data_IF_843541737289
#
_entry.id   IF_843541737289
#
_cell.length_a   1.000
_cell.length_b   1.000
_cell.length_c   1.000
_cell.angle_alpha   90.00
_cell.angle_beta   90.00
_cell.angle_gamma   90.00
#
_symmetry.space_group_name_H-M   'P 1'
#
loop_
_entity.id
_entity.type
_entity.pdbx_description
1 polymer ?
#
# COMPACT_ATOMS: atom_id res chain seq x y z
N UNK A 1 -37.78 -27.25 42.03
CA UNK A 1 -38.51 -25.77 42.98
C UNK A 1 -39.11 -25.55 41.22
N UNK A 2 -39.88 -25.59 40.66
CA UNK A 2 -41.05 -25.26 39.33
C UNK A 2 -43.03 -25.51 40.43
N UNK A 3 -43.27 -24.49 40.33
CA UNK A 3 -44.87 -24.19 40.93
C UNK A 3 -45.03 -23.34 39.64
N UNK A 4 -46.40 -23.69 39.22
CA UNK A 4 -47.46 -23.50 38.54
C UNK A 4 -48.10 -21.72 38.05
N UNK A 5 -49.12 -21.70 37.38
CA UNK A 5 -49.84 -22.41 36.55
C UNK A 5 -50.79 -21.05 35.95
N UNK A 6 -51.46 -21.63 34.86
CA UNK A 6 -52.93 -21.46 34.14
C UNK A 6 -53.27 -20.12 34.21
N UNK A 7 -54.01 -19.65 33.14
CA UNK A 7 -54.85 -20.42 32.73
C UNK A 7 -55.51 -19.63 31.61
N UNK A 8 -55.72 -19.70 30.47
CA UNK A 8 -57.37 -19.84 29.36
C UNK A 8 -57.88 -18.49 28.81
N UNK A 9 -58.07 -18.26 27.59
CA UNK A 9 -58.88 -18.63 26.46
C UNK A 9 -59.60 -17.19 26.50
N UNK A 10 -59.82 -16.46 25.08
CA UNK A 10 -60.02 -16.95 24.20
C UNK A 10 -61.80 -16.10 23.61
N UNK A 11 -61.31 -16.15 22.32
CA UNK A 11 -62.87 -15.57 21.73
C UNK A 11 -62.69 -14.10 20.73
N UNK A 12 -63.23 -14.33 19.15
CA UNK A 12 -63.66 -13.17 18.71
C UNK A 12 -65.28 -12.58 18.55
N UNK A 13 -65.38 -11.84 17.77
CA UNK A 13 -65.94 -11.23 16.97
C UNK A 13 -66.51 -9.80 17.08
N UNK A 14 -66.33 -8.51 15.56
CA UNK A 14 -66.96 -8.60 14.62
C UNK A 14 -67.83 -7.21 15.10
N UNK A 15 -68.09 -6.66 14.12
CA UNK A 15 -69.17 -5.84 13.73
C UNK A 15 -68.93 -4.35 14.06
N UNK A 16 -68.97 -3.41 12.99
CA UNK A 16 -69.77 -2.45 12.33
C UNK A 16 -70.33 -1.21 13.40
N UNK A 17 -70.26 0.32 12.55
CA UNK A 17 -71.07 1.39 12.05
C UNK A 17 -71.22 2.85 13.61
N UNK A 18 -71.16 3.46 12.60
CA UNK A 18 -71.85 4.83 12.32
C UNK A 18 -71.80 5.84 13.77
N UNK A 19 -71.65 7.01 13.97
CA UNK A 19 -72.32 7.87 13.31
C UNK A 19 -71.75 9.45 13.89
N UNK A 20 -71.30 10.16 13.19
CA UNK A 20 -71.44 11.59 12.37
C UNK A 20 -72.08 12.59 13.89
N UNK A 21 -71.37 14.04 13.79
CA UNK A 21 -71.40 15.26 12.71
C UNK A 21 -71.00 16.70 13.18
N UNK A 22 -70.49 17.40 12.14
CA UNK A 22 -70.50 18.57 11.62
C UNK A 22 -69.74 19.77 13.39
N UNK A 23 -69.34 20.66 12.87
CA UNK A 23 -69.60 21.69 11.19
C UNK A 23 -68.40 22.81 11.67
N UNK A 24 -67.33 23.56 11.11
CA UNK A 24 -67.66 24.71 10.98
C UNK A 24 -65.91 24.62 9.78
N UNK A 25 -65.86 25.10 8.38
CA UNK A 25 -64.69 26.11 8.30
C UNK A 25 -65.63 27.24 7.95
N UNK A 26 -64.93 28.39 7.74
CA UNK A 26 -63.77 28.18 6.35
C UNK A 26 -62.89 29.29 6.46
N UNK A 27 -61.54 28.85 5.72
CA UNK A 27 -61.19 29.89 4.68
C UNK A 27 -59.42 29.79 4.05
N UNK A 28 -60.00 28.71 3.25
CA UNK A 28 -58.82 29.44 2.11
C UNK A 28 -57.37 29.71 2.16
N UNK A 29 -56.38 29.32 2.14
CA UNK A 29 -55.09 29.63 0.90
C UNK A 29 -54.46 28.55 0.37
N UNK A 30 -54.76 28.21 -0.96
CA UNK A 30 -54.10 27.25 -1.86
C UNK A 30 -52.65 27.62 -2.38
N UNK A 31 -51.83 26.81 -1.76
CA UNK A 31 -50.97 26.81 -2.65
C UNK A 31 -50.23 25.52 -3.08
N UNK A 32 -50.38 24.51 -3.93
CA UNK A 32 -50.14 23.18 -4.66
C UNK A 32 -48.08 23.40 -4.61
N UNK A 33 -47.47 22.35 -4.21
CA UNK A 33 -46.45 21.35 -4.61
C UNK A 33 -45.68 20.72 -4.17
N UNK A 34 -45.80 19.64 -4.32
CA UNK A 34 -45.97 18.12 -4.49
C UNK A 34 -44.56 17.64 -3.31
N UNK A 35 -44.48 16.84 -2.67
CA UNK A 35 -44.07 16.26 -1.69
C UNK A 35 -43.42 14.66 -2.66
N UNK A 36 -42.12 15.55 -3.05
CA UNK A 36 -41.08 14.47 -3.39
C UNK A 36 -40.13 14.11 -2.01
N UNK A 37 -40.87 12.45 -1.77
CA UNK A 37 -39.81 12.01 -0.63
C UNK A 37 -38.02 11.84 -1.34
N UNK A 38 -37.52 13.12 -1.17
CA UNK A 38 -36.27 12.75 -1.10
C UNK A 38 -35.84 12.19 -0.08
N UNK A 39 -35.02 10.32 -0.76
CA UNK A 39 -34.19 9.68 0.31
C UNK A 39 -32.91 10.23 0.25
N UNK A 40 -33.00 10.39 1.12
CA UNK A 40 -31.66 11.72 1.70
C UNK A 40 -30.61 10.05 2.17
N UNK A 41 -29.94 9.20 1.40
CA UNK A 41 -28.96 8.12 1.69
C UNK A 41 -27.82 8.86 2.81
N UNK A 42 -27.86 9.11 4.07
CA UNK A 42 -26.86 9.91 4.59
C UNK A 42 -26.01 8.60 4.45
N UNK A 43 -24.80 8.97 3.53
CA UNK A 43 -23.84 8.30 3.09
C UNK A 43 -23.05 8.87 4.69
N UNK A 44 -22.71 8.00 5.65
CA UNK A 44 -21.85 7.24 6.49
C UNK A 44 -20.51 7.29 5.45
N UNK A 45 -19.60 8.49 5.74
CA UNK A 45 -18.69 8.72 5.51
C UNK A 45 -17.88 7.93 6.52
N UNK A 46 -17.96 6.73 6.97
CA UNK A 46 -17.10 6.49 8.05
C UNK A 46 -15.86 6.83 7.99
N UNK A 47 -15.37 7.59 8.91
CA UNK A 47 -13.75 7.96 8.99
C UNK A 47 -13.04 6.25 8.20
N UNK A 48 -11.94 6.65 7.39
CA UNK A 48 -11.41 5.96 6.76
C UNK A 48 -10.40 6.24 8.38
N UNK A 49 -9.86 5.66 9.17
CA UNK A 49 -9.13 5.08 10.04
C UNK A 49 -7.76 5.42 9.36
N UNK A 50 -6.96 6.41 9.16
CA UNK A 50 -5.44 5.61 8.74
C UNK A 50 -4.93 4.74 9.50
N UNK A 51 -5.06 3.49 8.83
CA UNK A 51 -4.25 2.20 9.57
C UNK A 51 -3.00 2.45 9.75
N UNK A 52 -2.13 2.98 10.44
CA UNK A 52 -0.34 3.17 10.50
C UNK A 52 0.34 2.24 9.60
N UNK A 53 0.15 2.21 8.22
CA UNK A 53 1.26 1.40 7.49
C UNK A 53 2.42 2.01 7.84
N UNK A 54 3.09 0.59 7.90
CA UNK A 54 4.73 0.33 7.47
C UNK A 54 4.98 -0.88 6.44
N UNK A 55 5.89 -0.31 6.24
CA UNK A 55 6.92 -1.76 5.57
C UNK A 55 7.83 -2.12 6.02
N UNK A 56 8.28 -3.36 6.30
CA UNK A 56 8.92 -4.38 6.37
C UNK A 56 10.01 -4.40 5.26
N UNK A 57 11.42 -4.54 5.57
CA UNK A 57 12.53 -4.36 4.13
C UNK A 57 12.91 -5.72 4.86
N UNK A 58 12.93 -7.23 3.95
CA UNK A 58 13.27 -8.46 4.69
C UNK A 58 14.81 -8.46 3.82
N UNK A 59 15.85 -9.34 4.54
CA UNK A 59 17.09 -9.41 3.92
C UNK A 59 16.86 -10.38 3.16
N UNK A 60 16.26 -10.52 2.49
CA UNK A 60 16.17 -11.75 0.82
C UNK A 60 15.47 -10.59 -0.10
N UNK A 61 15.26 -9.26 0.37
CA UNK A 61 14.51 -8.38 -0.52
C UNK A 61 13.27 -7.96 -0.33
N UNK A 62 12.13 -9.18 -0.21
CA UNK A 62 10.53 -9.14 -0.02
C UNK A 62 10.18 -7.88 0.89
N UNK A 63 9.44 -7.60 0.74
CA UNK A 63 9.04 -5.93 1.41
C UNK A 63 7.17 -6.16 1.58
N UNK A 64 7.18 -6.66 2.68
CA UNK A 64 5.84 -6.94 3.54
C UNK A 64 5.44 -5.66 3.93
N UNK A 65 4.12 -4.77 3.75
CA UNK A 65 3.24 -3.97 3.95
C UNK A 65 2.10 -4.47 4.88
N UNK A 66 2.07 -3.38 5.99
CA UNK A 66 0.89 -3.75 6.92
C UNK A 66 0.67 -2.73 7.69
N UNK A 67 -0.03 -3.25 9.02
CA UNK A 67 -0.33 -1.84 10.09
C UNK A 67 0.82 -2.88 10.94
N UNK A 68 1.79 -2.14 11.13
CA UNK A 68 2.54 -2.62 12.59
C UNK A 68 2.05 -2.63 13.84
N UNK A 69 2.36 -3.51 14.84
CA UNK A 69 1.20 -3.99 15.89
C UNK A 69 2.55 -3.66 16.71
N UNK A 70 3.49 -4.55 16.89
CA UNK A 70 4.25 -5.44 18.01
C UNK A 70 5.57 -5.27 17.75
N UNK A 71 6.79 -5.52 18.40
CA UNK A 71 8.04 -5.84 18.06
C UNK A 71 8.08 -7.09 19.74
N UNK A 72 8.40 -8.54 19.39
CA UNK A 72 8.46 -9.06 20.40
C UNK A 72 9.49 -10.15 20.24
N UNK A 73 9.70 -11.04 20.84
CA UNK A 73 10.83 -12.41 21.38
C UNK A 73 10.48 -12.79 19.93
N UNK A 74 9.58 -13.02 19.31
CA UNK A 74 9.43 -13.63 17.92
C UNK A 74 9.57 -13.13 16.78
N UNK A 75 9.89 -11.55 17.03
CA UNK A 75 10.14 -10.56 15.67
C UNK A 75 9.14 -9.51 15.70
N UNK A 76 8.77 -8.94 14.32
CA UNK A 76 7.88 -7.83 13.65
C UNK A 76 6.33 -8.65 13.74
N UNK A 77 4.98 -8.37 14.24
CA UNK A 77 4.02 -8.39 13.99
C UNK A 77 3.06 -7.51 13.06
N UNK A 78 3.06 -7.94 11.73
CA UNK A 78 2.71 -7.10 10.53
C UNK A 78 1.30 -7.94 10.78
N UNK A 79 0.08 -6.54 10.43
CA UNK A 79 -1.52 -7.19 10.68
C UNK A 79 -1.64 -6.51 8.91
N UNK A 80 -2.05 -7.53 8.15
CA UNK A 80 -2.58 -7.43 6.38
C UNK A 80 -3.95 -7.87 6.55
N UNK A 81 -5.43 -7.67 5.66
CA UNK A 81 -6.44 -7.84 5.56
C UNK A 81 -7.06 -8.19 7.02
N UNK A 82 -6.55 -7.88 7.70
CA UNK A 82 -7.28 -8.84 9.33
C UNK A 82 -5.78 -9.96 9.87
N UNK A 83 -5.27 -10.58 8.60
CA UNK A 83 -4.54 -11.65 9.79
C UNK A 83 -3.21 -10.96 10.12
N UNK A 84 -2.70 -11.72 10.75
CA UNK A 84 -1.55 -10.83 11.76
C UNK A 84 -0.43 -12.41 11.59
N UNK A 85 0.83 -11.64 11.22
CA UNK A 85 2.14 -12.40 10.53
C UNK A 85 2.90 -11.98 10.78
N UNK A 86 4.04 -12.74 11.85
CA UNK A 86 5.14 -12.51 12.41
C UNK A 86 6.61 -12.30 11.25
N UNK A 87 7.23 -11.65 11.42
CA UNK A 87 8.71 -11.87 11.00
C UNK A 87 9.91 -11.42 11.73
N UNK A 88 10.57 -12.80 11.94
CA UNK A 88 11.68 -12.97 12.41
C UNK A 88 12.75 -11.54 12.70
N UNK A 89 12.88 -10.83 13.86
CA UNK A 89 13.93 -9.42 13.81
C UNK A 89 15.03 -9.80 12.97
N UNK A 90 15.66 -10.72 12.74
CA UNK A 90 16.96 -11.07 12.24
C UNK A 90 16.39 -11.71 10.82
N UNK A 91 15.66 -11.10 10.19
CA UNK A 91 15.34 -11.24 8.98
C UNK A 91 14.76 -9.83 8.25
N UNK A 92 14.50 -9.20 8.81
CA UNK A 92 14.61 -7.84 8.63
C UNK A 92 15.59 -6.79 8.71
N UNK A 93 15.41 -6.22 7.44
CA UNK A 93 16.78 -4.95 7.91
C UNK A 93 16.17 -3.79 7.75
N UNK A 94 14.89 -3.36 7.75
CA UNK A 94 14.26 -2.01 8.17
C UNK A 94 13.18 -1.90 8.09
N UNK A 95 12.16 -0.77 8.54
CA UNK A 95 10.98 -0.62 8.64
C UNK A 95 10.75 0.69 8.64
N UNK A 96 9.93 0.96 7.45
CA UNK A 96 9.79 2.06 6.77
C UNK A 96 7.80 2.52 6.73
N UNK A 97 8.09 3.98 7.95
CA UNK A 97 6.41 4.31 7.78
C UNK A 97 6.50 5.33 6.69
N UNK A 98 7.87 6.02 5.78
CA UNK A 98 7.51 6.40 4.86
C UNK A 98 8.55 5.83 3.58
N UNK A 99 8.26 5.48 2.66
CA UNK A 99 9.31 4.38 1.81
C UNK A 99 9.98 5.97 0.83
N UNK A 100 11.57 5.08 1.12
CA UNK A 100 12.09 6.50 -0.34
C UNK A 100 13.70 5.54 0.35
N UNK A 101 14.62 6.19 -0.61
CA UNK A 101 16.04 5.79 -0.78
C UNK A 101 16.29 6.94 0.54
N UNK A 102 17.33 6.28 1.45
CA UNK A 102 17.67 7.56 2.38
C UNK A 102 18.70 8.53 1.43
N UNK A 103 18.96 9.38 2.31
CA UNK A 103 20.41 10.57 2.03
C UNK A 103 21.54 9.41 1.82
N UNK A 104 22.19 10.67 1.08
CA UNK A 104 23.43 9.74 0.53
C UNK A 104 24.13 9.08 1.98
N UNK A 105 24.42 10.28 2.63
CA UNK A 105 25.56 10.59 3.87
C UNK A 105 24.67 9.31 4.99
N UNK A 106 23.60 9.18 5.43
CA UNK A 106 22.66 7.89 5.63
C UNK A 106 23.17 6.69 5.22
N UNK A 107 23.15 6.29 4.11
CA UNK A 107 23.14 5.08 3.14
C UNK A 107 24.43 5.21 3.48
N UNK A 108 25.61 5.76 3.53
CA UNK A 108 26.99 5.32 3.84
C UNK A 108 27.22 4.44 5.22
N UNK A 109 26.74 4.75 6.42
CA UNK A 109 26.22 4.88 8.02
C UNK A 109 25.29 3.27 7.76
N UNK A 110 24.40 3.27 6.97
CA UNK A 110 23.52 1.70 6.92
C UNK A 110 24.72 1.36 6.18
N UNK A 111 25.68 0.78 5.22
CA UNK A 111 26.63 0.48 4.70
C UNK A 111 27.66 -0.06 5.84
N UNK A 112 27.99 0.75 6.25
CA UNK A 112 29.37 0.38 7.40
C UNK A 112 28.51 -0.44 8.53
N UNK A 113 27.18 -0.71 8.91
CA UNK A 113 26.41 -1.16 9.60
C UNK A 113 25.89 -0.61 10.65
N UNK A 114 25.80 0.40 10.91
CA UNK A 114 24.96 1.37 12.06
C UNK A 114 23.89 1.18 12.02
N UNK A 115 23.13 1.28 13.07
CA UNK A 115 21.19 0.91 13.48
C UNK A 115 21.09 2.52 13.35
N UNK A 116 20.71 2.79 12.70
CA UNK A 116 19.64 4.44 12.54
C UNK A 116 18.11 4.45 12.44
N UNK A 117 17.99 5.37 12.94
CA UNK A 117 16.55 6.03 13.04
C UNK A 117 16.22 7.59 11.95
N UNK A 118 15.36 7.54 10.93
CA UNK A 118 15.52 8.82 10.39
C UNK A 118 14.08 9.30 10.36
N UNK A 119 14.13 10.31 11.36
CA UNK A 119 12.94 11.03 11.23
C UNK A 119 12.26 11.97 9.77
N UNK A 120 11.02 11.98 10.12
CA UNK A 120 10.16 12.60 9.02
C UNK A 120 11.06 14.11 8.73
N UNK A 121 11.96 15.01 9.65
CA UNK A 121 12.39 16.70 9.94
C UNK A 121 13.68 15.85 8.99
N UNK A 122 13.92 14.33 8.56
CA UNK A 122 15.28 14.15 7.78
C UNK A 122 16.63 14.03 8.99
N UNK A 123 15.95 14.19 10.40
CA UNK A 123 17.05 14.33 11.29
C UNK A 123 17.49 13.02 11.22
N UNK A 124 18.46 12.17 11.11
CA UNK A 124 19.07 10.84 11.67
C UNK A 124 19.60 11.00 12.93
N UNK A 125 19.58 9.61 13.48
CA UNK A 125 19.25 9.42 14.88
C UNK A 125 20.19 7.86 15.44
N UNK A 126 21.46 8.06 16.03
CA UNK A 126 22.03 6.15 16.10
C UNK A 126 21.34 5.84 17.20
N UNK A 127 20.70 4.36 16.95
CA UNK A 127 20.16 3.61 17.95
C UNK A 127 19.91 2.63 17.32
N UNK A 128 19.48 1.64 18.31
CA UNK A 128 18.26 0.17 18.05
C UNK A 128 17.41 0.21 18.82
N UNK A 129 16.21 -0.13 17.79
CA UNK A 129 14.83 -0.59 17.83
C UNK A 129 14.54 -1.22 19.49
N UNK A 130 14.43 -0.94 20.58
CA UNK A 130 13.91 -1.68 21.63
C UNK A 130 12.43 -2.33 21.48
N UNK A 131 11.91 -1.62 21.65
CA UNK A 131 10.08 -2.03 21.84
C UNK A 131 9.46 -0.96 20.90
N UNK A 132 8.51 -2.00 20.53
CA UNK A 132 7.42 -1.08 20.00
C UNK A 132 5.87 -1.47 20.28
N UNK A 133 5.12 -0.50 20.95
CA UNK A 133 4.43 -0.31 22.27
C UNK A 133 2.91 0.39 21.74
N UNK A 134 1.91 0.71 22.49
CA UNK A 134 1.32 2.11 21.70
C UNK A 134 0.16 1.06 20.76
N UNK A 135 -1.00 2.13 19.78
CA UNK A 135 -1.76 1.73 19.42
C UNK A 135 -2.09 2.88 18.12
N UNK A 136 -1.95 3.71 18.35
CA UNK A 136 -1.94 4.77 17.57
C UNK A 136 -1.62 6.53 18.25
N UNK A 137 -0.71 7.05 17.75
CA UNK A 137 0.61 6.49 17.10
C UNK A 137 1.19 4.90 17.70
N UNK A 138 2.06 4.47 16.96
CA UNK A 138 2.99 3.37 18.03
C UNK A 138 4.06 4.60 18.56
N UNK A 139 4.76 3.80 19.64
CA UNK A 139 5.35 4.26 20.51
C UNK A 139 6.80 3.10 20.12
N UNK A 140 8.05 3.76 19.75
CA UNK A 140 9.03 3.49 19.22
C UNK A 140 9.73 3.61 20.29
N UNK A 141 10.69 2.76 21.01
CA UNK A 141 11.74 2.68 21.98
C UNK A 141 12.82 2.60 21.52
N UNK A 142 13.73 3.66 21.56
CA UNK A 142 14.78 3.38 20.93
C UNK A 142 16.36 3.68 22.01
N UNK A 143 17.22 2.59 21.89
CA UNK A 143 18.29 2.24 22.90
C UNK A 143 19.23 3.30 21.85
N UNK A 144 19.66 4.50 22.56
CA UNK A 144 20.87 5.37 22.26
C UNK A 144 22.23 5.00 22.96
N UNK A 145 23.27 5.58 22.63
CA UNK A 145 24.23 5.88 23.54
C UNK A 145 23.94 6.70 24.23
N UNK A 146 23.17 7.91 24.54
CA UNK A 146 22.34 8.36 25.49
C UNK A 146 21.62 7.91 26.71
N UNK A 147 21.23 6.71 26.10
CA UNK A 147 20.13 5.69 27.23
C UNK A 147 18.48 6.06 26.30
N UNK A 148 17.95 5.21 26.78
CA UNK A 148 16.55 4.89 26.25
C UNK A 148 15.62 6.35 25.61
N UNK A 149 15.13 6.48 24.26
CA UNK A 149 14.29 7.60 23.74
C UNK A 149 12.95 6.66 23.28
N UNK A 150 12.08 7.47 23.42
CA UNK A 150 10.57 7.16 22.84
C UNK A 150 10.26 8.11 21.87
N UNK A 151 10.22 7.65 20.51
CA UNK A 151 9.69 8.48 19.08
C UNK A 151 8.07 8.02 19.06
N UNK A 152 7.36 8.82 18.70
CA UNK A 152 6.46 8.13 17.80
C UNK A 152 6.33 7.88 16.00
N UNK A 153 5.66 6.67 15.57
CA UNK A 153 5.58 6.16 14.59
C UNK A 153 5.43 7.87 13.14
N UNK A 154 4.47 8.61 13.96
CA UNK A 154 4.32 9.96 13.20
C UNK A 154 5.39 10.74 12.83
N UNK A 155 6.32 10.26 13.98
CA UNK A 155 7.56 11.06 13.41
C UNK A 155 8.47 10.50 12.85
N UNK A 156 8.81 9.06 12.99
CA UNK A 156 9.58 8.40 12.51
C UNK A 156 9.29 8.03 11.18
N UNK A 157 10.29 8.13 10.09
CA UNK A 157 9.91 7.84 8.90
C UNK A 157 10.61 6.58 8.50
N UNK A 158 11.96 6.20 8.91
CA UNK A 158 12.53 5.37 8.79
C UNK A 158 13.07 4.27 10.01
N UNK A 159 13.55 3.66 9.88
CA UNK A 159 14.22 2.39 11.13
C UNK A 159 15.28 1.17 10.64
N UNK A 160 16.54 1.55 10.09
CA UNK A 160 17.39 0.51 9.83
C UNK A 160 18.08 -0.35 11.15
N UNK A 161 17.70 -1.47 10.90
CA UNK A 161 18.32 -2.63 12.10
C UNK A 161 19.45 -3.08 11.23
N UNK A 162 19.11 -3.37 10.57
CA UNK A 162 21.07 -4.17 9.79
C UNK A 162 20.83 -3.83 8.20
N UNK A 163 22.73 -3.40 8.16
CA UNK A 163 22.59 -3.47 6.37
C UNK A 163 22.05 -4.67 5.86
N UNK A 164 21.36 -4.46 4.89
CA UNK A 164 20.98 -5.45 4.08
C UNK A 164 21.72 -6.37 3.60
N UNK A 165 21.67 -7.50 3.46
CA UNK A 165 23.05 -8.37 2.69
C UNK A 165 22.91 -8.28 1.69
N UNK A 166 23.50 -7.17 1.04
CA UNK A 166 23.93 -7.34 -0.73
C UNK A 166 24.57 -8.18 -1.47
N UNK A 167 23.46 -8.61 -1.89
CA UNK A 167 23.93 -10.24 -2.69
C UNK A 167 25.48 -9.59 -3.13
N UNK A 168 26.53 -10.01 -2.85
CA UNK A 168 28.05 -9.46 -3.04
C UNK A 168 28.04 -9.29 -4.58
N UNK A 169 28.64 -7.66 -4.53
CA UNK A 169 28.72 -7.22 -5.81
C UNK A 169 30.25 -7.73 -5.83
N UNK A 170 30.72 -7.40 -7.30
CA UNK A 170 31.89 -7.84 -7.41
C UNK A 170 32.66 -6.11 -7.64
N UNK A 171 33.80 -5.73 -6.64
CA UNK A 171 34.27 -4.70 -5.29
C UNK A 171 34.42 -3.41 -6.74
N UNK A 172 34.61 -2.21 -6.18
CA UNK A 172 34.54 -1.17 -6.41
C UNK A 172 34.45 -0.01 -7.69
N UNK A 173 34.16 1.05 -7.32
CA UNK A 173 34.06 2.01 -6.68
C UNK A 173 32.82 3.31 -7.30
N UNK A 174 32.78 4.44 -6.39
CA UNK A 174 31.46 4.98 -6.13
C UNK A 174 31.00 6.27 -6.64
N UNK A 175 29.58 6.66 -6.37
CA UNK A 175 29.07 7.85 -6.58
C UNK A 175 27.25 7.47 -6.66
N UNK A 176 26.52 8.35 -5.78
CA UNK A 176 24.89 8.04 -5.78
C UNK A 176 24.25 7.43 -6.99
N UNK A 177 23.75 6.15 -6.84
CA UNK A 177 23.59 5.77 -8.17
C UNK A 177 22.96 6.74 -9.28
N UNK A 178 24.05 6.58 -10.09
CA UNK A 178 23.89 7.30 -11.24
C UNK A 178 22.84 6.81 -12.50
N UNK A 179 21.57 7.45 -12.26
CA UNK A 179 20.74 6.39 -12.96
C UNK A 179 21.41 6.30 -14.19
N UNK A 180 21.17 4.47 -14.35
CA UNK A 180 22.23 3.76 -15.01
C UNK A 180 21.92 4.35 -16.97
N UNK A 181 23.12 4.69 -17.32
CA UNK A 181 22.88 5.42 -18.99
C UNK A 181 21.65 4.54 -19.52
N UNK A 182 20.92 5.20 -19.81
CA UNK A 182 19.72 4.68 -20.66
C UNK A 182 18.20 4.07 -19.64
N UNK A 183 18.62 3.84 -18.34
CA UNK A 183 17.41 3.64 -17.19
C UNK A 183 16.18 4.93 -17.40
N UNK A 184 15.15 4.38 -17.66
CA UNK A 184 13.55 4.98 -17.35
C UNK A 184 13.44 5.03 -15.97
N UNK A 185 12.97 6.35 -15.68
CA UNK A 185 12.41 6.23 -14.70
C UNK A 185 10.57 6.15 -14.67
N UNK A 186 9.66 5.00 -14.22
CA UNK A 186 8.73 5.20 -14.36
C UNK A 186 8.12 5.76 -13.14
N UNK A 187 7.15 6.59 -13.02
CA UNK A 187 6.50 7.37 -12.06
C UNK A 187 5.41 6.48 -11.84
N UNK A 188 4.79 6.44 -10.40
CA UNK A 188 3.91 6.03 -9.73
C UNK A 188 2.25 6.51 -10.28
N UNK A 189 2.70 7.68 -10.31
CA UNK A 189 1.53 8.66 -10.89
C UNK A 189 1.17 9.07 -11.56
N UNK A 190 1.18 8.18 -12.52
CA UNK A 190 0.88 8.03 -14.21
C UNK A 190 0.89 6.75 -14.64
N UNK A 191 0.36 6.43 -15.76
CA UNK A 191 -0.45 5.36 -16.44
C UNK A 191 0.82 4.67 -17.10
N UNK A 192 1.45 5.32 -18.21
CA UNK A 192 2.24 4.93 -19.21
C UNK A 192 3.68 5.92 -19.59
N UNK A 193 5.22 5.39 -19.03
CA UNK A 193 6.22 6.36 -19.76
C UNK A 193 6.70 5.33 -20.97
N UNK A 194 7.46 6.36 -22.24
CA UNK A 194 7.62 5.82 -22.77
C UNK A 194 9.10 5.58 -22.60
N UNK A 195 9.53 4.58 -22.85
CA UNK A 195 10.46 3.60 -23.08
C UNK A 195 11.74 4.17 -23.65
N UNK A 196 11.08 5.22 -24.95
CA UNK A 196 12.36 5.54 -26.37
C UNK A 196 12.69 4.20 -27.06
N UNK A 197 12.04 3.06 -26.38
CA UNK A 197 12.60 2.22 -27.87
C UNK A 197 11.34 1.11 -28.89
N UNK A 198 11.83 1.09 -29.60
CA UNK A 198 10.67 0.26 -30.41
C UNK A 198 11.35 -0.52 -30.50
N UNK A 199 10.45 -1.87 -30.07
CA UNK A 199 10.61 -3.17 -30.73
C UNK A 199 10.06 -4.03 -31.67
N UNK A 200 10.64 -5.50 -31.94
CA UNK A 200 10.40 -6.23 -33.20
C UNK A 200 9.40 -7.23 -32.16
N UNK A 201 8.73 -8.01 -32.73
CA UNK A 201 7.71 -9.71 -32.03
C UNK A 201 8.43 -10.08 -31.94
N UNK A 202 8.67 -11.21 -31.10
CA UNK A 202 9.74 -12.01 -30.77
C UNK A 202 11.19 -11.75 -30.15
N UNK A 203 11.32 -10.26 -30.20
CA UNK A 203 12.52 -9.95 -29.78
C UNK A 203 12.76 -10.21 -28.27
N UNK A 204 13.71 -10.51 -27.99
CA UNK A 204 13.84 -10.70 -26.11
C UNK A 204 14.39 -9.74 -25.42
N UNK A 205 14.15 -8.75 -24.84
CA UNK A 205 14.13 -7.64 -23.50
C UNK A 205 14.13 -8.47 -22.35
N UNK A 206 15.49 -8.07 -21.84
CA UNK A 206 15.94 -8.52 -20.58
C UNK A 206 15.52 -6.84 -19.62
N UNK A 207 14.53 -7.06 -18.14
CA UNK A 207 13.87 -5.70 -17.44
C UNK A 207 15.15 -6.02 -16.07
N UNK A 208 15.71 -4.80 -16.13
CA UNK A 208 16.33 -5.16 -14.56
C UNK A 208 15.57 -3.57 -13.88
N UNK A 209 14.54 -4.01 -12.96
CA UNK A 209 13.97 -3.11 -12.37
C UNK A 209 14.58 -2.45 -11.01
N UNK A 210 14.39 -1.66 -10.28
CA UNK A 210 14.58 -1.14 -9.18
C UNK A 210 13.74 -0.11 -8.69
N UNK A 211 13.12 0.14 -7.47
CA UNK A 211 12.63 0.99 -6.52
C UNK A 211 11.02 0.47 -6.21
N UNK A 212 10.44 1.65 -5.74
CA UNK A 212 8.74 1.20 -4.97
C UNK A 212 8.24 2.40 -5.33
N UNK A 213 6.88 2.14 -5.28
CA UNK A 213 6.05 3.17 -5.31
C UNK A 213 5.03 2.79 -3.69
N UNK A 214 3.90 4.49 -3.69
CA UNK A 214 2.79 3.73 -2.88
C UNK A 214 1.87 4.10 -3.58
N UNK A 215 0.92 2.96 -3.79
CA UNK A 215 0.01 2.48 -4.28
C UNK A 215 -1.49 3.03 -3.50
N UNK A 216 -0.94 3.88 -2.15
CA UNK A 216 -1.90 3.91 -1.45
C UNK A 216 -1.64 4.80 -0.65
N UNK A 217 -1.77 6.05 0.60
CA UNK A 217 -1.13 6.62 1.67
C UNK A 217 -0.37 5.47 2.57
N UNK A 218 -1.13 4.48 2.94
CA UNK A 218 0.23 3.21 3.60
C UNK A 218 -0.11 2.15 2.94
N UNK A 219 0.47 2.11 1.90
CA UNK A 219 0.31 1.05 0.64
C UNK A 219 1.84 0.96 0.31
N UNK A 220 2.79 0.21 0.34
CA UNK A 220 3.58 0.34 -0.54
C UNK A 220 3.92 -0.86 -1.57
N UNK A 221 4.43 -0.66 -3.15
CA UNK A 221 4.58 -1.88 -3.97
C UNK A 221 6.35 -1.55 -4.62
N UNK A 222 7.02 -2.54 -4.63
CA UNK A 222 7.86 -2.94 -5.18
C UNK A 222 7.64 -3.36 -6.19
N UNK A 223 8.75 -3.31 -7.32
CA UNK A 223 8.42 -3.88 -8.75
C UNK A 223 7.88 -4.98 -8.79
N UNK A 224 7.34 -6.01 -8.53
CA UNK A 224 6.85 -7.21 -7.78
C UNK A 224 5.05 -6.92 -7.95
N UNK A 225 4.83 -5.64 -7.37
CA UNK A 225 3.78 -5.55 -6.86
C UNK A 225 3.20 -5.71 -5.73
N UNK A 226 2.10 -5.45 -4.51
CA UNK A 226 1.81 -5.79 -3.50
C UNK A 226 0.66 -6.59 -3.63
N UNK A 227 1.37 -7.80 -3.09
CA UNK A 227 0.11 -9.06 -3.12
C UNK A 227 -1.01 -8.72 -2.01
N UNK A 228 -0.36 -8.16 -0.87
CA UNK A 228 -1.63 -7.70 0.55
C UNK A 228 -2.61 -7.18 -0.10
N UNK A 229 -2.66 -5.93 -0.97
CA UNK A 229 -3.48 -5.58 -1.38
C UNK A 229 -4.25 -5.96 -2.69
N UNK A 230 -5.37 -6.49 -2.35
CA UNK A 230 -6.49 -7.53 -3.52
C UNK A 230 -7.98 -6.54 -2.96
N UNK A 231 -8.17 -6.09 -4.17
CA UNK A 231 -9.34 -5.59 -5.09
C UNK A 231 -10.20 -6.79 -5.84
N UNK A 232 -11.27 -7.61 -5.40
CA UNK A 232 -11.67 -8.83 -6.05
C UNK A 232 -12.94 -7.80 -7.15
N UNK A 233 -13.31 -6.09 -7.07
CA UNK A 233 -14.29 -5.17 -7.93
C UNK A 233 -13.12 -4.90 -8.51
N UNK A 234 -11.69 -4.50 -8.90
CA UNK A 234 -11.30 -3.48 -9.58
C UNK A 234 -10.43 -4.26 -10.56
N UNK A 235 -10.40 -4.17 -12.00
CA UNK A 235 -9.55 -4.43 -12.96
C UNK A 235 -8.45 -4.09 -13.56
N UNK A 236 -7.48 -4.14 -13.18
CA UNK A 236 -6.23 -3.68 -13.31
C UNK A 236 -5.98 -4.06 -14.81
N UNK A 237 -4.69 -2.97 -15.05
CA UNK A 237 -4.44 -3.31 -16.59
C UNK A 237 -3.74 -5.02 -16.48
N UNK A 238 -3.21 -5.58 -15.80
CA UNK A 238 -2.93 -6.97 -15.86
C UNK A 238 -3.17 -7.73 -14.72
N UNK A 239 -4.70 -8.51 -15.04
CA UNK A 239 -5.49 -8.83 -14.25
C UNK A 239 -4.41 -10.01 -12.98
N UNK A 240 -3.56 -11.07 -13.55
CA UNK A 240 -3.02 -11.91 -12.64
C UNK A 240 -1.83 -11.25 -12.53
N UNK A 241 -1.51 -10.05 -12.04
CA UNK A 241 -0.76 -9.71 -11.46
C UNK A 241 -0.65 -8.72 -10.40
N UNK A 242 -0.17 -8.38 -8.96
CA UNK A 242 -0.54 -7.84 -7.68
C UNK A 242 -0.98 -6.24 -8.33
N UNK A 243 -1.70 -5.61 -7.41
CA UNK A 243 -1.29 -4.22 -7.47
C UNK A 243 -0.15 -3.62 -7.62
N UNK A 244 0.65 -2.16 -7.91
CA UNK A 244 1.57 -2.05 -7.98
C UNK A 244 2.94 -2.19 -9.10
N UNK A 245 2.52 -3.59 -9.31
CA UNK A 245 3.97 -4.14 -10.32
C UNK A 245 4.11 -3.86 -11.45
N UNK A 246 5.22 -3.75 -11.70
CA UNK A 246 5.90 -3.20 -12.92
C UNK A 246 5.11 -4.33 -14.17
N UNK A 247 4.13 -3.20 -15.07
CA UNK A 247 4.25 -3.74 -16.19
C UNK A 247 4.70 -3.25 -17.31
N UNK A 248 3.94 -3.75 -18.49
CA UNK A 248 4.67 -3.12 -20.07
C UNK A 248 3.55 -3.39 -20.89
N UNK A 249 3.56 -2.39 -21.95
CA UNK A 249 2.63 -2.64 -23.14
C UNK A 249 3.90 -2.10 -24.93
N UNK A 250 3.19 -3.07 -25.48
CA UNK A 250 3.70 -2.38 -26.99
C UNK A 250 2.67 -1.63 -28.13
N UNK A 251 3.03 -0.44 -27.80
CA UNK A 251 1.80 0.56 -28.58
C UNK A 251 0.62 0.34 -27.90
N UNK A 252 -0.58 0.03 -28.50
CA UNK A 252 -1.93 0.23 -27.90
C UNK A 252 -2.51 -1.43 -28.08
N UNK A 253 -1.72 -2.11 -28.02
CA UNK A 253 -1.90 -4.03 -27.20
C UNK A 253 -2.00 -4.12 -25.99
N UNK A 254 -2.71 -5.11 -25.79
CA UNK A 254 -2.43 -5.71 -24.38
C UNK A 254 -1.76 -5.68 -23.46
N UNK A 255 -1.20 -5.19 -22.47
CA UNK A 255 -0.18 -5.13 -20.87
C UNK A 255 0.12 -6.42 -20.83
N UNK A 256 1.10 -6.54 -20.33
CA UNK A 256 1.74 -7.82 -19.96
C UNK A 256 3.32 -7.46 -18.72
N UNK A 257 2.96 -8.43 -17.36
CA UNK A 257 3.53 -8.22 -16.12
C UNK A 257 5.52 -8.28 -16.96
N UNK A 258 5.73 -7.86 -16.09
CA UNK A 258 7.21 -7.38 -15.97
C UNK A 258 7.75 -7.92 -14.19
N UNK A 259 7.14 -7.38 -13.31
CA UNK A 259 7.16 -7.62 -12.50
C UNK A 259 8.85 -7.66 -11.34
N UNK A 260 8.97 -8.85 -10.49
CA UNK A 260 9.74 -9.50 -10.51
C UNK A 260 10.66 -10.45 -11.14
N UNK A 261 10.37 -10.24 -12.62
CA UNK A 261 11.17 -11.54 -13.90
C UNK A 261 12.30 -11.20 -14.05
N UNK A 262 12.89 -12.24 -13.49
CA UNK A 262 14.50 -11.75 -14.07
C UNK A 262 14.64 -12.58 -15.84
N UNK A 263 14.29 -13.05 -16.06
CA UNK A 263 14.09 -13.75 -17.59
C UNK A 263 13.64 -12.54 -18.43
N UNK A 264 14.90 -13.20 -19.48
CA UNK A 264 13.89 -12.16 -20.90
C UNK A 264 12.78 -12.74 -21.58
N UNK A 265 11.64 -11.54 -21.69
CA UNK A 265 10.62 -11.63 -21.93
C UNK A 265 10.76 -11.50 -23.84
N UNK A 266 9.99 -12.42 -24.22
CA UNK A 266 9.65 -11.88 -25.41
C UNK A 266 8.74 -10.95 -26.23
N UNK A 267 9.02 -9.90 -27.27
CA UNK A 267 7.95 -8.60 -27.22
C UNK A 267 7.03 -8.81 -28.29
N UNK A 268 5.42 -9.41 -27.31
CA UNK A 268 4.28 -9.71 -28.04
C UNK A 268 3.57 -8.80 -29.41
N UNK A 269 4.24 -7.72 -29.80
CA UNK A 269 4.30 -7.05 -30.95
C UNK A 269 4.93 -5.99 -31.49
N UNK A 270 5.02 -6.15 -32.59
CA UNK A 270 5.87 -4.81 -33.29
C UNK A 270 5.59 -3.36 -32.40
N UNK A 271 6.57 -2.34 -32.04
CA UNK A 271 6.10 -0.66 -31.06
C UNK A 271 6.88 -0.09 -30.90
N UNK A 272 6.77 0.51 -30.13
CA UNK A 272 7.11 1.58 -29.36
C UNK A 272 6.95 0.78 -27.78
N UNK A 273 7.64 0.21 -26.91
CA UNK A 273 7.73 -0.01 -25.75
C UNK A 273 7.33 0.64 -24.44
N UNK A 274 6.05 0.75 -24.01
CA UNK A 274 5.49 1.48 -22.85
C UNK A 274 5.63 0.79 -21.42
N UNK A 275 6.18 1.19 -20.63
CA UNK A 275 6.34 0.68 -18.78
C UNK A 275 5.10 1.49 -18.42
N UNK A 276 4.72 0.53 -17.20
CA UNK A 276 3.89 1.75 -16.18
C UNK A 276 3.58 0.80 -15.29
N UNK A 277 2.50 1.14 -14.28
CA UNK A 277 2.27 0.29 -13.13
C UNK A 277 0.73 -0.18 -13.10
N UNK A 278 0.76 -1.85 -12.51
CA UNK A 278 -0.43 -2.25 -12.25
C UNK A 278 -1.10 -1.93 -11.39
N UNK A 279 -2.01 -0.36 -12.04
CA UNK A 279 -2.84 0.31 -11.08
C UNK A 279 -4.19 0.89 -11.67
N UNK A 280 -5.41 0.90 -11.24
CA UNK A 280 -6.53 1.42 -11.47
C UNK A 280 -6.80 3.10 -11.55
N UNK A 281 -5.81 3.38 -10.30
CA UNK A 281 -5.98 4.83 -10.15
C UNK A 281 -4.60 5.11 -9.62
N UNK A 282 -4.20 6.10 -10.22
CA UNK A 282 -2.89 6.81 -10.17
C UNK A 282 -2.66 8.27 -9.28
N UNK A 283 -3.49 9.23 -8.71
CA UNK A 283 -3.41 10.56 -8.00
C UNK A 283 -3.12 10.52 -6.78
N UNK A 284 -3.30 9.10 -6.18
CA UNK A 284 -2.88 8.75 -4.86
C UNK A 284 -1.72 8.10 -4.68
N UNK A 285 -0.87 7.58 -5.66
CA UNK A 285 0.51 7.08 -6.19
C UNK A 285 1.80 7.96 -6.25
N UNK A 286 2.97 7.29 -5.48
CA UNK A 286 4.08 8.46 -5.59
C UNK A 286 5.03 7.49 -5.15
N UNK A 287 6.22 8.36 -5.92
CA UNK A 287 7.71 7.10 -6.08
C UNK A 287 7.62 7.27 -7.27
N UNK A 288 8.37 6.06 -7.85
CA UNK A 288 9.22 5.43 -9.02
C UNK A 288 10.22 4.32 -9.16
N UNK A 289 9.80 3.57 -9.98
CA UNK A 289 10.86 2.48 -10.52
C UNK A 289 12.28 3.57 -11.46
N UNK A 290 12.93 2.36 -11.48
CA UNK A 290 14.01 2.74 -12.43
C UNK A 290 14.25 1.48 -12.70
N UNK A 291 14.50 1.84 -14.43
CA UNK A 291 14.26 0.57 -15.51
C UNK A 291 14.98 0.09 -16.44
N UNK A 292 16.33 -0.41 -16.37
CA UNK A 292 17.37 -0.50 -17.73
C UNK A 292 16.87 -1.73 -18.28
N UNK A 293 17.19 -1.96 -19.81
CA UNK A 293 16.77 -2.67 -20.51
C UNK A 293 17.87 -3.48 -21.13
N UNK A 294 17.79 -4.69 -21.57
CA UNK A 294 18.95 -5.28 -22.53
C UNK A 294 18.20 -6.18 -23.43
N UNK A 295 18.76 -5.71 -24.97
CA UNK A 295 18.69 -6.46 -25.73
C UNK A 295 19.21 -7.48 -25.89
N UNK A 296 18.63 -8.82 -25.87
CA UNK A 296 19.73 -9.85 -25.50
C UNK A 296 19.38 -10.29 -28.19
N UNK A 297 20.41 -9.94 -28.40
CA UNK A 297 21.04 -10.58 -29.82
C UNK A 297 21.02 -11.99 -29.85
N UNK A 298 20.12 -12.58 -30.93
CA UNK A 298 20.64 -13.82 -31.43
C UNK A 298 21.70 -14.22 -31.91
#
# INVERSE_FOLDING_TARGET
MCWIEQTRRGRATDNSDMNQSKSGDPMMNKIFAGCGVGLFTLLTVLPVHAQEGATLVLLDGQRPSGELIDLNAGGFTLRTNGQERQYPANEVAAVEFVVGAPAPATQARIDAGQPLIVLRSGQVIEGRLFDIGGTRPLRLTIDTPSGQRDYTSNDVAQIYLYAPKRAAAPAEVPAQAAVPRGAIIVRGDQPWTKSGITVAKGERIEFTATGDIMIAANASSGIGGNPAVTSPAIRYPVLNSPVGALIARVGNRAPFAIGANTQPIAMPANGQLLLGVNDDYFSDNSGTYTVTLTRLRR
#
